data_IF_415029779107
#
_entry.id   IF_415029779107
#
_cell.length_a   1.000
_cell.length_b   1.000
_cell.length_c   1.000
_cell.angle_alpha   90.00
_cell.angle_beta   90.00
_cell.angle_gamma   90.00
#
_symmetry.space_group_name_H-M   'P 1'
#
loop_
_entity.id
_entity.type
_entity.pdbx_description
1 polymer ?
#
# COMPACT_ATOMS: atom_id res chain seq x y z
N UNK A 1 5.86 19.11 0.11
CA UNK A 1 6.18 17.26 -0.16
C UNK A 1 4.99 16.51 -0.71
N UNK A 2 4.80 15.69 -1.24
CA UNK A 2 4.06 15.56 -1.73
C UNK A 2 3.26 14.30 -0.67
N UNK A 3 2.23 14.60 -0.25
CA UNK A 3 2.21 13.59 0.78
C UNK A 3 0.99 12.27 0.48
N UNK A 4 1.11 11.27 1.06
CA UNK A 4 0.53 10.08 0.03
C UNK A 4 -1.23 10.05 1.21
N UNK A 5 -1.84 9.52 0.41
CA UNK A 5 -3.28 9.66 1.35
C UNK A 5 -3.75 7.88 0.70
N UNK A 6 -4.28 7.77 1.51
CA UNK A 6 -5.00 6.17 1.53
C UNK A 6 -6.53 6.63 0.92
N UNK A 7 -6.90 5.41 0.24
CA UNK A 7 -8.29 5.00 0.13
C UNK A 7 -8.46 3.61 0.23
N UNK A 8 -9.69 3.81 1.25
CA UNK A 8 -10.32 1.57 1.25
C UNK A 8 -11.52 1.67 0.44
N UNK A 9 -11.52 0.15 -0.67
CA UNK A 9 -12.63 0.12 -1.13
C UNK A 9 -12.88 -1.14 -0.66
N UNK A 10 -14.36 -1.09 -0.28
CA UNK A 10 -15.13 -2.66 -0.10
C UNK A 10 -15.47 -3.36 -1.25
N UNK A 11 -15.53 -4.42 -0.42
CA UNK A 11 -16.64 -5.54 -1.26
C UNK A 11 -18.22 -5.16 -2.01
N UNK A 12 -18.82 -4.25 -1.78
CA UNK A 12 -19.83 -3.10 -2.25
C UNK A 12 -19.58 -2.53 -2.91
N UNK A 13 -18.97 -2.25 -2.85
CA UNK A 13 -18.13 -0.81 -3.79
C UNK A 13 -18.25 0.18 -3.25
N UNK A 14 -18.73 0.29 -2.17
CA UNK A 14 -18.43 1.49 -1.02
C UNK A 14 -16.60 1.90 -0.98
N UNK A 15 -16.30 3.54 -0.80
CA UNK A 15 -15.09 3.75 -0.32
C UNK A 15 -14.56 4.57 0.57
N UNK A 16 -14.00 4.33 1.34
CA UNK A 16 -13.49 5.30 2.62
C UNK A 16 -12.10 5.67 2.10
N UNK A 17 -12.31 7.02 1.86
CA UNK A 17 -10.83 8.02 1.79
C UNK A 17 -10.51 8.29 2.75
N UNK A 18 -9.09 8.52 3.21
CA UNK A 18 -9.03 8.73 4.19
C UNK A 18 -9.01 10.83 4.68
N UNK A 19 -9.37 11.43 3.97
CA UNK A 19 -9.79 12.92 4.15
C UNK A 19 -11.12 12.80 2.92
N UNK A 20 -12.37 13.24 3.56
CA UNK A 20 -13.50 13.55 3.48
C UNK A 20 -13.54 15.27 3.01
N UNK A 21 -14.80 15.10 2.08
CA UNK A 21 -15.37 16.25 1.08
C UNK A 21 -15.15 17.66 2.00
N UNK A 22 -15.46 17.52 3.39
CA UNK A 22 -15.51 18.66 4.40
C UNK A 22 -14.38 18.46 5.42
N UNK A 23 -13.01 17.88 4.91
CA UNK A 23 -12.09 18.42 5.42
C UNK A 23 -11.39 17.22 6.60
N UNK A 24 -12.55 16.97 7.16
CA UNK A 24 -12.29 15.35 8.31
C UNK A 24 -11.54 14.57 7.78
N UNK A 25 -11.00 14.24 8.73
CA UNK A 25 -9.65 12.96 8.51
C UNK A 25 -10.22 11.16 9.04
N UNK A 26 -10.59 10.32 8.52
CA UNK A 26 -10.68 9.09 8.78
C UNK A 26 -9.11 8.76 8.72
N UNK A 27 -9.34 7.82 10.19
CA UNK A 27 -8.34 6.99 10.58
C UNK A 27 -8.44 5.71 10.00
N UNK A 28 -7.03 4.76 10.71
CA UNK A 28 -7.16 3.42 10.17
C UNK A 28 -8.10 2.55 10.85
N UNK A 29 -8.32 3.36 12.33
CA UNK A 29 -9.69 2.68 12.69
C UNK A 29 -10.89 2.90 12.75
N UNK A 30 -11.13 3.51 11.57
CA UNK A 30 -12.32 3.66 10.81
C UNK A 30 -12.41 2.25 9.82
N UNK A 31 -11.37 1.81 9.19
CA UNK A 31 -11.67 1.12 8.15
C UNK A 31 -11.66 -0.12 8.86
N UNK A 32 -13.06 -0.38 8.26
CA UNK A 32 -14.17 -1.88 8.65
C UNK A 32 -13.22 -3.03 7.53
N UNK A 33 -12.06 -3.74 8.68
CA UNK A 33 -11.42 -4.77 7.48
C UNK A 33 -12.06 -5.57 7.37
N UNK A 34 -12.99 -6.23 8.01
CA UNK A 34 -13.65 -7.08 7.51
C UNK A 34 -14.44 -7.42 5.87
N UNK A 35 -14.73 -6.18 5.54
CA UNK A 35 -15.20 -6.10 4.36
C UNK A 35 -14.13 -5.47 3.23
N UNK A 36 -12.88 -5.11 3.61
CA UNK A 36 -11.90 -4.54 2.42
C UNK A 36 -11.33 -5.45 1.52
N UNK A 37 -11.34 -4.62 0.32
CA UNK A 37 -11.10 -5.78 -0.79
C UNK A 37 -9.77 -4.96 -1.45
N UNK A 38 -10.06 -3.48 -1.16
CA UNK A 38 -8.95 -2.86 -1.39
C UNK A 38 -8.32 -1.78 -0.97
N UNK A 39 -7.20 -2.08 -1.04
CA UNK A 39 -6.70 -0.57 -0.37
C UNK A 39 -5.45 0.18 -1.12
N UNK A 40 -5.18 1.87 -1.15
CA UNK A 40 -4.44 2.41 -2.64
C UNK A 40 -3.97 3.26 -1.99
N UNK A 41 -2.76 3.72 -2.03
CA UNK A 41 -2.03 5.06 -1.64
C UNK A 41 -1.92 5.61 -2.82
N UNK A 42 -2.23 7.03 -2.77
CA UNK A 42 -2.61 8.11 -4.12
C UNK A 42 -1.44 9.17 -3.41
N UNK A 43 -0.68 9.51 -4.16
CA UNK A 43 -0.05 10.75 -4.15
C UNK A 43 -0.71 12.19 -4.79
N UNK A 44 -0.93 12.76 -3.93
CA UNK A 44 -1.85 14.14 -4.46
C UNK A 44 -0.41 15.38 -5.00
N UNK A 45 -1.08 15.58 -5.65
CA UNK A 45 -0.55 16.22 -6.84
C UNK A 45 -1.18 17.93 -6.60
N UNK A 46 -0.47 18.83 -6.92
CA UNK A 46 -1.11 20.50 -6.84
C UNK A 46 -2.63 20.70 -7.70
N UNK A 47 -2.66 19.75 -8.62
CA UNK A 47 -3.99 20.22 -9.25
C UNK A 47 -5.08 19.07 -8.87
N UNK A 48 -4.85 18.58 -7.48
CA UNK A 48 -6.01 17.77 -6.60
C UNK A 48 -6.65 16.65 -7.35
N UNK A 49 -5.91 16.20 -8.22
CA UNK A 49 -5.79 14.31 -8.90
C UNK A 49 -4.48 13.62 -8.65
N UNK A 50 -4.69 12.35 -7.91
CA UNK A 50 -4.47 11.99 -7.31
C UNK A 50 -3.13 10.91 -8.06
N UNK A 51 -1.97 10.87 -8.23
CA UNK A 51 -1.64 9.66 -8.33
C UNK A 51 -1.25 8.76 -8.01
N UNK A 52 -1.95 6.88 -8.28
CA UNK A 52 -2.00 6.28 -7.53
C UNK A 52 -0.32 5.60 -7.68
N UNK A 53 0.45 5.24 -6.05
CA UNK A 53 1.60 5.13 -5.72
C UNK A 53 1.73 3.91 -5.67
N UNK A 54 0.52 2.98 -4.99
CA UNK A 54 0.78 1.93 -4.74
C UNK A 54 -0.66 0.81 -4.08
N UNK A 55 -0.93 -0.38 -4.83
CA UNK A 55 -2.68 -0.97 -4.91
C UNK A 55 -2.42 -2.41 -4.04
N UNK A 56 -3.44 -2.24 -2.95
CA UNK A 56 -2.84 -3.35 -2.57
C UNK A 56 -4.41 -4.40 -2.58
N UNK A 57 -4.63 -5.04 -2.84
CA UNK A 57 -5.67 -6.43 -3.43
C UNK A 57 -5.87 -7.52 -2.41
N UNK A 58 -6.81 -7.38 -1.25
CA UNK A 58 -6.97 -8.41 -0.82
C UNK A 58 -8.11 -9.45 -0.90
N UNK A 59 -7.14 -11.24 -0.83
CA UNK A 59 -8.08 -12.23 -0.77
C UNK A 59 -8.96 -12.61 0.30
N UNK A 60 -9.50 -13.37 -0.48
CA UNK A 60 -10.71 -13.95 1.26
C UNK A 60 -9.41 -14.08 2.41
N UNK A 61 -9.63 -13.92 3.39
CA UNK A 61 -9.27 -13.85 4.93
C UNK A 61 -7.77 -13.43 5.19
N UNK A 62 -7.19 -12.16 4.05
CA UNK A 62 -6.28 -11.89 4.66
C UNK A 62 -6.83 -10.33 5.02
N UNK A 63 -5.97 -9.78 5.98
CA UNK A 63 -6.11 -8.51 6.67
C UNK A 63 -5.64 -7.41 6.32
N UNK A 64 -6.10 -6.36 5.71
CA UNK A 64 -4.88 -5.18 5.98
C UNK A 64 -3.46 -5.25 7.13
N UNK A 65 -2.48 -4.92 6.84
CA UNK A 65 -1.51 -4.02 7.94
C UNK A 65 -1.01 -2.56 6.99
N UNK A 66 -1.30 -1.65 7.47
CA UNK A 66 -1.38 -0.37 7.18
C UNK A 66 -0.62 0.32 8.39
N UNK A 67 0.68 1.26 8.21
CA UNK A 67 1.25 2.49 9.23
C UNK A 67 2.09 3.24 8.51
N UNK A 68 1.46 4.38 8.78
CA UNK A 68 2.55 5.71 8.57
C UNK A 68 4.13 5.95 9.18
N UNK A 69 4.87 5.49 9.01
CA UNK A 69 6.02 5.63 10.06
C UNK A 69 7.20 7.07 9.21
N UNK A 70 7.54 7.87 10.49
CA UNK A 70 8.53 8.54 10.34
C UNK A 70 10.02 8.03 10.78
N UNK A 71 10.97 8.18 10.12
CA UNK A 71 12.76 7.85 10.81
C UNK A 71 13.34 9.30 10.49
N UNK A 72 13.22 9.04 11.69
CA UNK A 72 14.93 10.26 12.23
C UNK A 72 15.92 9.75 12.38
N UNK A 73 16.79 10.28 11.44
CA UNK A 73 18.49 10.22 11.05
C UNK A 73 19.56 11.21 12.55
N UNK A 74 19.90 11.05 13.36
CA UNK A 74 20.52 12.27 13.79
C UNK A 74 22.20 11.82 13.93
N UNK A 75 22.88 13.01 13.52
CA UNK A 75 24.24 12.86 13.37
C UNK A 75 25.14 12.51 14.78
N UNK A 76 26.29 12.39 14.94
CA UNK A 76 27.46 11.90 16.08
C UNK A 76 26.92 12.79 17.50
N UNK A 77 26.45 14.63 17.11
CA UNK A 77 25.68 15.30 18.19
C UNK A 77 24.11 15.06 18.59
N UNK A 78 23.47 14.36 18.12
CA UNK A 78 22.41 14.00 18.19
C UNK A 78 21.58 14.91 17.63
N UNK A 79 21.79 15.44 16.46
CA UNK A 79 21.18 16.54 15.58
C UNK A 79 20.67 16.20 14.55
N UNK A 80 19.17 16.25 14.34
CA UNK A 80 18.70 15.51 13.19
C UNK A 80 18.68 15.32 12.19
N UNK A 81 19.50 15.30 11.48
CA UNK A 81 19.91 15.35 9.92
C UNK A 81 19.02 15.32 8.21
N UNK A 82 18.27 14.13 8.96
CA UNK A 82 17.09 13.94 7.76
C UNK A 82 15.70 12.87 8.15
N UNK A 83 14.71 13.60 7.73
CA UNK A 83 13.54 12.86 8.13
C UNK A 83 12.52 11.95 7.33
N UNK A 84 12.61 10.94 6.87
CA UNK A 84 12.26 10.07 5.92
C UNK A 84 10.97 9.22 5.97
N UNK A 85 10.22 9.86 5.72
CA UNK A 85 8.72 9.67 6.08
C UNK A 85 7.66 8.78 5.08
N UNK A 86 7.86 7.05 5.05
CA UNK A 86 6.98 5.92 4.29
C UNK A 86 5.59 5.52 4.95
N UNK A 87 5.27 4.47 4.15
CA UNK A 87 3.78 3.70 4.76
C UNK A 87 4.32 2.38 4.57
N UNK A 88 4.76 1.71 5.23
CA UNK A 88 4.06 0.52 5.47
C UNK A 88 2.75 0.10 4.56
N UNK A 89 2.72 -0.88 4.12
CA UNK A 89 1.49 -1.12 3.68
C UNK A 89 1.66 -2.79 2.88
N UNK A 90 0.45 -3.73 3.15
CA UNK A 90 0.08 -4.57 3.32
C UNK A 90 -1.02 -5.91 3.78
N UNK A 91 -0.78 -7.02 3.80
CA UNK A 91 -1.45 -7.99 4.63
C UNK A 91 -1.39 -8.92 5.32
N UNK A 92 -2.08 -9.40 6.18
CA UNK A 92 -1.17 -10.67 7.02
C UNK A 92 -2.63 -11.60 6.98
N UNK A 93 -2.17 -13.21 6.98
CA UNK A 93 -3.51 -13.98 7.07
C UNK A 93 -2.80 -15.43 7.64
N UNK A 94 -4.09 -16.22 8.78
CA UNK A 94 -3.35 -17.07 9.12
C UNK A 94 -3.35 -18.23 8.16
N UNK A 95 -2.48 -19.17 8.06
CA UNK A 95 -2.59 -20.53 7.20
C UNK A 95 -2.42 -21.55 8.24
N UNK A 96 -2.97 -22.34 8.45
CA UNK A 96 -2.69 -23.23 9.36
C UNK A 96 -2.58 -22.65 10.69
N UNK A 97 -1.57 -22.47 11.79
CA UNK A 97 -1.03 -22.27 12.85
C UNK A 97 0.14 -21.47 12.43
N UNK A 98 -0.17 -20.76 11.63
CA UNK A 98 1.36 -19.66 10.86
C UNK A 98 0.24 -18.25 10.89
N UNK A 99 0.97 -17.36 11.25
CA UNK A 99 0.52 -16.03 10.46
C UNK A 99 1.51 -15.73 9.77
N UNK A 100 0.92 -15.15 8.65
CA UNK A 100 1.89 -14.84 7.45
C UNK A 100 1.37 -13.19 7.08
N UNK A 101 2.73 -12.88 7.12
CA UNK A 101 2.26 -11.76 6.63
C UNK A 101 3.38 -10.95 5.60
N UNK A 102 2.99 -10.24 4.35
CA UNK A 102 3.22 -9.68 2.87
C UNK A 102 2.97 -8.47 3.12
N UNK A 103 4.32 -7.15 3.00
CA UNK A 103 4.36 -5.90 3.14
C UNK A 103 5.32 -5.18 2.10
N UNK A 104 4.88 -3.88 1.95
CA UNK A 104 5.69 -2.93 1.46
C UNK A 104 5.84 -1.61 1.93
N UNK A 105 7.00 -1.24 1.84
CA UNK A 105 7.79 0.22 1.96
C UNK A 105 7.23 1.19 1.09
N UNK A 106 6.44 2.21 0.64
CA UNK A 106 5.87 3.08 -0.12
C UNK A 106 6.69 4.59 0.87
N UNK A 107 7.50 4.76 0.51
CA UNK A 107 8.10 6.48 0.89
C UNK A 107 7.49 6.90 -0.17
N UNK A 108 7.47 8.57 1.16
CA UNK A 108 6.46 9.64 0.68
C UNK A 108 7.71 10.16 -0.35
N UNK A 109 8.96 10.39 -0.49
CA UNK A 109 9.34 11.04 -1.31
C UNK A 109 10.61 10.37 -2.48
N UNK A 110 10.17 9.70 -2.18
CA UNK A 110 10.89 8.34 -3.45
C UNK A 110 10.30 7.78 -4.42
N UNK A 111 10.29 7.66 -5.20
CA UNK A 111 9.15 7.06 -6.55
C UNK A 111 9.20 5.27 -6.30
N UNK A 112 10.49 5.18 -5.64
CA UNK A 112 10.62 3.43 -5.53
C UNK A 112 9.23 2.78 -4.63
N UNK A 113 9.12 1.88 -4.69
CA UNK A 113 8.71 0.89 -3.77
C UNK A 113 9.09 -0.21 -3.50
N UNK A 114 9.30 -1.00 -2.13
CA UNK A 114 10.06 -1.48 -2.09
C UNK A 114 9.44 -2.89 -0.97
N UNK A 115 9.61 -3.97 -2.04
CA UNK A 115 9.03 -4.83 -1.01
C UNK A 115 9.37 -5.54 -0.53
N UNK A 116 8.79 -5.58 0.82
CA UNK A 116 9.72 -6.58 2.36
C UNK A 116 8.95 -7.93 2.65
N UNK A 117 9.07 -9.33 1.62
CA UNK A 117 8.11 -10.11 2.11
C UNK A 117 8.75 -11.13 0.99
N UNK A 118 8.61 -12.44 1.10
CA UNK A 118 8.51 -13.53 0.40
C UNK A 118 8.07 -13.70 -1.16
N UNK A 119 8.90 -14.24 -1.68
CA UNK A 119 8.44 -14.48 -3.40
C UNK A 119 7.90 -15.70 -3.54
N UNK A 120 6.77 -16.07 -3.76
CA UNK A 120 6.38 -17.62 -4.78
C UNK A 120 6.20 -17.55 -6.03
N UNK A 121 7.37 -17.89 -6.63
CA UNK A 121 7.63 -18.51 -7.88
C UNK A 121 6.51 -19.21 -8.30
N UNK A 122 5.81 -20.01 -8.13
CA UNK A 122 5.01 -20.84 -8.47
C UNK A 122 3.53 -20.25 -8.13
N UNK A 123 3.30 -19.05 -8.11
CA UNK A 123 2.00 -18.04 -8.04
C UNK A 123 1.08 -18.19 -9.23
N UNK A 124 -0.16 -18.68 -9.45
CA UNK A 124 -0.77 -18.84 -11.24
C UNK A 124 -0.82 -17.45 -11.45
N UNK A 125 -0.57 -16.38 -11.29
CA UNK A 125 -0.39 -15.24 -11.30
C UNK A 125 0.71 -14.77 -12.85
N UNK A 126 1.82 -15.78 -12.52
CA UNK A 126 2.85 -15.23 -13.05
C UNK A 126 3.34 -16.75 -13.95
N UNK A 127 2.42 -17.20 -14.71
CA UNK A 127 2.48 -18.42 -15.77
C UNK A 127 2.81 -17.28 -16.95
N UNK A 128 3.67 -17.73 -17.75
CA UNK A 128 4.30 -17.02 -18.78
C UNK A 128 3.07 -16.46 -19.77
N UNK A 129 3.44 -15.30 -19.81
CA UNK A 129 2.18 -14.71 -20.90
C UNK A 129 2.56 -15.54 -22.57
N UNK A 130 1.56 -16.20 -22.47
CA UNK A 130 1.77 -16.53 -23.66
C UNK A 130 2.31 -15.79 -25.12
N UNK A 131 3.15 -15.75 -25.43
CA UNK A 131 3.27 -14.54 -26.96
C UNK A 131 2.55 -15.51 -28.27
N UNK A 132 1.85 -14.97 -27.90
CA UNK A 132 0.96 -15.30 -29.49
C UNK A 132 2.13 -15.58 -30.45
N UNK A 133 1.81 -16.63 -31.26
CA UNK A 133 2.74 -16.61 -32.18
C UNK A 133 2.71 -15.57 -33.28
N UNK A 134 3.87 -14.94 -33.93
CA UNK A 134 3.67 -13.44 -34.73
C UNK A 134 2.56 -13.86 -35.48
N UNK A 135 1.85 -12.93 -35.76
CA UNK A 135 1.17 -12.45 -36.75
C UNK A 135 2.26 -11.92 -37.72
N UNK A 136 2.72 -12.88 -38.55
CA UNK A 136 3.81 -12.12 -39.47
C UNK A 136 2.72 -11.53 -40.40
N UNK A 137 3.32 -10.33 -40.81
CA UNK A 137 3.68 -9.74 -41.72
C UNK A 137 4.66 -8.99 -41.91
#
# INVERSE_FOLDING_TARGET
MPELTWVAVYNDGTVLPQRNGDGSENRYGDIDRSNLVEFHLYERNGNGRGRLRYALYLDPGQRLIWRRRVVMRADSEGKTISEVAFHLAGWQMTVGKQNVQSIAYVPEEAPHTFMAGRFREDHPLFYAAIAHPNEGE
#
